data_IF_417101384997
#
_entry.id   IF_417101384997
#
_cell.length_a   1.000
_cell.length_b   1.000
_cell.length_c   1.000
_cell.angle_alpha   90.00
_cell.angle_beta   90.00
_cell.angle_gamma   90.00
#
_symmetry.space_group_name_H-M   'P 1'
#
loop_
_entity.id
_entity.type
_entity.pdbx_description
1 polymer ?
#
# COMPACT_ATOMS: atom_id res chain seq x y z
N UNK A 1 4.88 14.80 -29.40
CA UNK A 1 3.93 15.56 -28.69
C UNK A 1 3.75 15.02 -26.97
N UNK A 2 4.55 16.02 -26.46
CA UNK A 2 4.92 16.45 -25.21
C UNK A 2 3.73 16.14 -24.28
N UNK A 3 4.04 15.09 -23.44
CA UNK A 3 2.70 14.82 -21.85
C UNK A 3 3.13 15.84 -21.30
N UNK A 4 2.52 16.83 -20.67
CA UNK A 4 2.79 18.21 -20.12
C UNK A 4 2.71 17.29 -19.04
N UNK A 5 3.69 17.21 -17.70
CA UNK A 5 3.77 17.25 -16.18
C UNK A 5 2.44 17.56 -15.49
N UNK A 6 1.51 16.54 -15.66
CA UNK A 6 0.15 16.41 -14.45
C UNK A 6 0.47 17.50 -13.63
N UNK A 7 -0.17 18.58 -13.13
CA UNK A 7 -0.03 19.62 -12.06
C UNK A 7 -0.88 18.36 -11.17
N UNK A 8 -0.34 18.03 -9.94
CA UNK A 8 -0.91 17.15 -8.73
C UNK A 8 -1.85 17.33 -8.27
N UNK A 9 -3.15 16.52 -8.32
CA UNK A 9 -4.12 16.59 -7.83
C UNK A 9 -4.01 16.93 -6.22
N UNK A 10 -3.33 17.95 -6.07
CA UNK A 10 -3.35 17.92 -4.75
C UNK A 10 -3.67 19.24 -4.36
N UNK A 11 -4.23 18.51 -2.88
CA UNK A 11 -4.49 20.13 -1.61
C UNK A 11 -2.79 19.74 -1.24
N UNK A 12 -2.51 20.96 -0.81
CA UNK A 12 -1.02 21.10 -0.25
C UNK A 12 -0.77 20.01 1.27
N UNK A 13 -0.63 18.94 1.63
CA UNK A 13 -0.30 18.26 2.77
C UNK A 13 0.46 18.54 3.40
N UNK A 14 1.24 19.44 3.70
CA UNK A 14 2.46 20.13 4.59
C UNK A 14 2.32 19.49 5.81
N UNK A 15 1.74 18.49 6.74
CA UNK A 15 1.61 17.28 7.37
C UNK A 15 2.44 16.20 6.89
N UNK A 16 2.89 15.97 5.93
CA UNK A 16 3.71 14.53 5.28
C UNK A 16 5.11 15.22 4.97
N UNK A 17 5.55 16.34 5.08
CA UNK A 17 6.52 17.14 5.04
C UNK A 17 7.32 16.08 6.37
N UNK A 18 8.59 16.07 5.68
CA UNK A 18 9.54 15.27 6.97
C UNK A 18 8.63 13.78 7.39
N UNK A 19 8.19 13.29 7.04
CA UNK A 19 7.28 12.37 7.17
C UNK A 19 7.92 10.81 6.84
N UNK A 20 8.33 9.92 7.53
CA UNK A 20 8.70 8.75 7.07
C UNK A 20 7.65 7.68 6.73
N UNK A 21 7.35 7.40 5.50
CA UNK A 21 6.29 6.43 4.36
C UNK A 21 6.78 5.81 3.86
N UNK A 22 6.50 4.25 4.57
CA UNK A 22 6.99 2.72 3.92
C UNK A 22 5.57 2.40 3.26
N UNK A 23 5.78 2.07 2.03
CA UNK A 23 4.66 1.65 0.75
C UNK A 23 4.85 0.53 0.08
N UNK A 24 4.19 -0.59 0.37
CA UNK A 24 3.97 -2.13 -0.54
C UNK A 24 3.23 -1.83 -1.65
N UNK A 25 3.66 -2.47 -2.85
CA UNK A 25 2.59 -1.91 -4.53
C UNK A 25 3.07 -0.26 -4.76
N UNK A 26 4.53 -0.25 -4.78
CA UNK A 26 4.55 0.98 -5.24
C UNK A 26 5.22 1.12 -6.15
N UNK A 27 5.92 -0.17 -6.77
CA UNK A 27 5.72 -0.51 -8.40
C UNK A 27 4.44 -0.77 -9.11
N UNK A 28 3.27 -1.05 -8.39
CA UNK A 28 2.45 -0.79 -9.61
C UNK A 28 1.47 0.47 -10.03
N UNK A 29 0.38 -0.02 -10.41
CA UNK A 29 -0.45 1.36 -11.10
C UNK A 29 -0.42 2.35 -10.55
N UNK A 30 -1.31 1.98 -9.24
CA UNK A 30 -1.25 3.13 -8.60
C UNK A 30 -0.02 3.72 -7.82
N UNK A 31 1.14 2.66 -7.26
CA UNK A 31 2.20 3.78 -6.57
C UNK A 31 2.49 4.23 -7.40
N UNK A 32 2.54 4.43 -9.17
CA UNK A 32 2.97 5.34 -10.25
C UNK A 32 2.51 6.57 -10.30
N UNK A 33 1.42 6.49 -9.25
CA UNK A 33 0.92 7.72 -9.12
C UNK A 33 0.95 8.84 -7.86
N UNK A 34 1.20 7.51 -6.85
CA UNK A 34 0.74 8.33 -5.75
C UNK A 34 2.47 8.75 -4.85
N UNK A 35 3.69 7.35 -5.56
CA UNK A 35 5.10 7.49 -4.79
C UNK A 35 5.70 9.48 -5.17
N UNK A 36 5.45 9.63 -6.30
CA UNK A 36 5.86 11.04 -6.72
C UNK A 36 5.07 11.93 -6.26
N UNK A 37 3.89 11.85 -5.91
CA UNK A 37 3.59 12.63 -4.84
C UNK A 37 3.50 12.83 -3.30
N UNK A 38 3.75 11.85 -2.77
CA UNK A 38 4.42 11.58 -1.33
C UNK A 38 5.59 12.20 -1.82
N UNK A 39 6.46 12.78 -2.82
CA UNK A 39 7.96 12.69 -2.41
C UNK A 39 7.78 14.82 -3.02
N UNK A 40 6.68 14.73 -3.68
CA UNK A 40 6.80 15.69 -4.18
C UNK A 40 6.53 16.76 -2.11
N UNK A 41 5.73 16.10 -1.91
CA UNK A 41 4.30 16.95 -0.60
C UNK A 41 6.17 16.74 0.79
N UNK A 42 7.17 16.16 -0.03
CA UNK A 42 8.09 16.19 1.44
C UNK A 42 8.44 15.33 2.35
N UNK A 43 7.89 14.07 1.46
CA UNK A 43 7.60 13.08 2.50
C UNK A 43 9.46 12.04 2.28
N UNK A 44 9.48 11.45 2.96
CA UNK A 44 10.65 10.40 3.09
C UNK A 44 9.96 9.06 2.59
N UNK A 45 10.34 8.66 1.50
CA UNK A 45 9.35 7.49 1.17
C UNK A 45 10.15 5.86 1.31
N UNK A 46 10.10 5.51 1.93
CA UNK A 46 10.33 3.65 1.47
C UNK A 46 9.52 3.11 0.64
N UNK A 47 9.98 1.94 -0.42
CA UNK A 47 9.41 1.19 -1.09
C UNK A 47 9.28 -0.13 -0.79
N UNK A 48 8.92 -1.03 -0.12
CA UNK A 48 8.89 -2.63 -0.04
C UNK A 48 8.62 -3.21 -1.24
N UNK A 49 9.72 -3.93 -2.00
CA UNK A 49 9.75 -4.66 -3.13
C UNK A 49 9.95 -6.04 -3.43
N UNK A 50 9.81 -6.65 -3.95
CA UNK A 50 10.53 -8.00 -4.08
C UNK A 50 11.62 -8.18 -5.08
N UNK A 51 12.61 -8.92 -4.72
CA UNK A 51 13.71 -9.34 -5.62
C UNK A 51 13.78 -9.32 -7.08
N UNK A 52 12.71 -9.58 -7.72
CA UNK A 52 11.75 -9.59 -9.32
C UNK A 52 11.25 -8.25 -9.63
N UNK A 53 10.91 -7.30 -8.45
CA UNK A 53 10.48 -6.54 -8.87
C UNK A 53 10.97 -4.94 -9.93
N UNK A 54 10.20 -4.68 -10.72
CA UNK A 54 11.18 -3.95 -11.77
C UNK A 54 10.91 -2.47 -11.12
N UNK A 55 12.10 -1.80 -11.13
CA UNK A 55 12.45 -0.54 -10.48
C UNK A 55 12.39 0.72 -11.15
N UNK A 56 12.54 0.64 -12.84
CA UNK A 56 12.97 1.72 -13.24
C UNK A 56 12.26 2.79 -13.16
N UNK A 57 10.76 2.96 -12.77
CA UNK A 57 9.99 4.06 -12.59
C UNK A 57 9.48 4.42 -11.17
N UNK A 58 10.35 3.96 -10.38
CA UNK A 58 10.02 4.26 -8.96
C UNK A 58 11.00 5.97 -9.43
N UNK A 59 10.35 7.17 -8.52
CA UNK A 59 10.54 8.55 -8.80
C UNK A 59 11.95 8.38 -7.75
N UNK A 60 12.91 9.18 -8.42
CA UNK A 60 14.35 9.86 -7.38
C UNK A 60 13.47 10.13 -5.90
N UNK A 61 14.48 9.69 -5.20
CA UNK A 61 14.19 9.60 -3.71
C UNK A 61 13.77 9.04 -3.02
N UNK A 62 13.10 8.11 -3.74
CA UNK A 62 12.21 6.69 -3.09
C UNK A 62 13.22 5.60 -2.99
N UNK A 63 13.77 5.40 -1.15
CA UNK A 63 14.44 4.26 -0.75
C UNK A 63 13.86 2.72 -1.23
N UNK A 64 14.62 1.80 -1.54
CA UNK A 64 14.08 0.46 -1.56
C UNK A 64 14.47 -0.15 -0.66
N UNK A 65 13.69 -1.04 -0.02
CA UNK A 65 14.00 -1.97 0.89
C UNK A 65 13.33 -3.98 0.16
N UNK A 66 13.92 -4.56 0.31
CA UNK A 66 13.57 -5.80 0.24
C UNK A 66 13.19 -6.52 1.37
N UNK A 67 11.56 -6.77 1.54
CA UNK A 67 11.19 -7.44 2.04
C UNK A 67 10.04 -8.41 1.21
N UNK A 68 9.42 -9.64 2.06
CA UNK A 68 8.86 -10.44 1.70
C UNK A 68 7.42 -10.58 2.06
N UNK A 69 6.09 -10.22 1.93
CA UNK A 69 5.20 -10.50 2.06
C UNK A 69 4.32 -11.70 2.84
N UNK A 70 5.18 -12.89 2.08
CA UNK A 70 4.53 -13.95 1.91
C UNK A 70 4.86 -14.84 2.87
N UNK A 71 6.15 -14.59 3.17
CA UNK A 71 7.12 -14.98 4.63
C UNK A 71 6.98 -13.78 5.50
N UNK A 72 6.72 -12.80 5.32
CA UNK A 72 7.18 -12.00 6.64
C UNK A 72 8.26 -11.83 6.95
N UNK A 73 9.23 -12.03 5.59
CA UNK A 73 10.90 -11.76 5.76
C UNK A 73 11.16 -10.79 5.77
N UNK A 74 11.89 -9.54 7.01
CA UNK A 74 12.26 -8.33 6.13
C UNK A 74 11.41 -7.33 7.16
N UNK A 75 9.94 -7.64 6.71
CA UNK A 75 8.97 -6.76 7.29
C UNK A 75 8.77 -5.73 8.38
N UNK A 76 9.60 -6.65 9.83
CA UNK A 76 9.72 -5.65 10.94
C UNK A 76 11.33 -4.31 10.67
N UNK A 77 11.60 -4.99 10.08
CA UNK A 77 13.05 -4.08 9.73
C UNK A 77 12.39 -3.01 8.79
N UNK A 78 11.58 -3.29 7.77
CA UNK A 78 10.96 -1.93 7.17
C UNK A 78 10.02 -1.49 7.08
N UNK A 79 9.50 -1.74 8.11
CA UNK A 79 8.06 -0.84 9.34
C UNK A 79 8.66 -0.07 10.68
N UNK A 80 10.06 -0.27 10.93
CA UNK A 80 10.53 -0.04 11.78
C UNK A 80 11.06 1.86 11.66
N UNK A 81 10.31 2.36 12.43
CA UNK A 81 10.58 3.99 13.27
C UNK A 81 9.86 4.41 11.48
N UNK A 82 9.14 4.18 11.08
CA UNK A 82 8.54 4.72 10.20
C UNK A 82 6.97 5.26 10.66
N UNK A 83 6.65 6.16 10.04
CA UNK A 83 5.36 6.87 10.88
C UNK A 83 3.99 6.32 10.46
N UNK A 84 4.10 6.20 8.77
CA UNK A 84 2.73 5.82 8.03
C UNK A 84 3.42 4.38 7.24
N UNK A 85 2.55 3.39 7.17
CA UNK A 85 2.29 2.37 6.06
C UNK A 85 1.06 2.30 5.85
N UNK A 86 1.20 2.19 4.08
CA UNK A 86 0.58 2.18 2.83
C UNK A 86 0.73 0.50 2.25
N UNK A 87 -0.21 0.23 2.47
CA UNK A 87 -0.31 -1.35 1.68
C UNK A 87 -1.11 -1.46 0.90
N UNK A 88 -0.79 -1.33 -0.38
CA UNK A 88 -1.12 -1.36 -1.75
C UNK A 88 -1.01 -2.56 -2.57
N UNK A 89 0.16 -3.26 -2.45
CA UNK A 89 -0.06 -4.55 -2.96
C UNK A 89 -0.85 -5.24 -2.60
N UNK A 90 -1.44 -5.88 -4.12
CA UNK A 90 -2.29 -6.49 -4.14
C UNK A 90 -2.06 -7.62 -5.71
N UNK A 91 -2.55 -8.86 -6.05
CA UNK A 91 -2.91 -9.60 -6.88
C UNK A 91 -4.37 -9.02 -6.91
N UNK A 92 -4.52 -8.86 -8.65
CA UNK A 92 -5.66 -8.33 -9.59
C UNK A 92 -6.03 -9.65 -9.94
N UNK A 93 -5.37 -10.29 -10.15
CA UNK A 93 -5.39 -11.47 -11.68
C UNK A 93 -4.99 -13.02 -11.52
N UNK A 94 -5.86 -14.08 -10.52
CA UNK A 94 -5.05 -15.10 -9.91
C UNK A 94 -5.90 -16.11 -10.73
N UNK A 95 -5.41 -17.70 -10.83
CA UNK A 95 -5.94 -18.48 -11.63
C UNK A 95 -6.68 -19.12 -10.47
N UNK A 96 -6.73 -19.12 -9.53
CA UNK A 96 -7.67 -19.25 -8.78
C UNK A 96 -7.90 -18.77 -7.30
N UNK A 97 -8.69 -19.02 -6.20
CA UNK A 97 -8.94 -18.56 -4.72
C UNK A 97 -7.46 -18.37 -3.91
N UNK A 98 -6.74 -19.65 -3.95
CA UNK A 98 -5.92 -20.11 -3.01
C UNK A 98 -4.88 -18.59 -3.55
N UNK A 99 -4.44 -18.06 -5.01
CA UNK A 99 -3.51 -17.24 -5.28
C UNK A 99 -4.24 -15.66 -4.69
N UNK A 100 -4.84 -15.23 -4.79
CA UNK A 100 -5.93 -14.10 -3.76
C UNK A 100 -5.75 -14.57 -2.13
N UNK A 101 -5.86 -15.79 -1.58
CA UNK A 101 -5.46 -15.43 -0.41
C UNK A 101 -3.94 -15.67 0.11
N UNK A 102 -3.14 -16.19 -0.88
CA UNK A 102 -2.11 -16.20 -0.41
C UNK A 102 -1.10 -14.76 -0.68
N UNK A 103 -1.83 -13.98 -1.79
CA UNK A 103 -1.32 -12.62 -2.13
C UNK A 103 -1.98 -11.07 -1.53
N UNK A 104 -3.01 -11.61 -1.00
CA UNK A 104 -3.82 -10.76 -0.39
C UNK A 104 -3.58 -10.04 0.79
N UNK A 105 -4.87 -11.50 1.33
CA UNK A 105 -5.08 -12.08 2.97
C UNK A 105 -4.27 -12.09 3.77
N UNK A 106 -3.12 -12.98 3.41
CA UNK A 106 -1.95 -13.57 3.72
C UNK A 106 -0.69 -12.72 3.94
N UNK A 107 -0.66 -11.79 3.08
CA UNK A 107 0.16 -10.49 2.65
C UNK A 107 -0.01 -9.96 3.48
N UNK A 108 -1.60 -9.34 3.67
CA UNK A 108 -2.14 -8.19 4.59
C UNK A 108 -1.81 -8.52 5.92
N UNK A 109 -2.31 -9.80 5.89
CA UNK A 109 -2.08 -10.65 7.36
C UNK A 109 -0.20 -10.79 8.62
N UNK A 110 0.61 -10.88 7.15
CA UNK A 110 2.24 -10.88 7.53
C UNK A 110 2.34 -9.51 8.07
N UNK A 111 2.54 -8.46 7.03
CA UNK A 111 2.37 -7.41 7.64
C UNK A 111 1.33 -6.22 8.86
N UNK A 112 0.53 -7.17 8.96
CA UNK A 112 0.03 -6.40 10.48
C UNK A 112 0.22 -7.32 11.72
N UNK A 113 0.55 -8.74 11.48
CA UNK A 113 1.36 -9.58 12.51
C UNK A 113 3.18 -8.64 12.89
N UNK A 114 3.41 -8.11 12.04
CA UNK A 114 4.64 -7.66 11.85
C UNK A 114 5.06 -6.40 12.60
N UNK A 115 3.94 -5.39 12.16
CA UNK A 115 3.36 -4.07 13.21
C UNK A 115 3.05 -4.14 14.25
N UNK A 116 2.02 -5.56 14.83
CA UNK A 116 1.60 -5.73 16.36
C UNK A 116 3.07 -6.22 17.06
N UNK A 117 4.02 -6.85 16.57
CA UNK A 117 5.29 -6.89 17.13
C UNK A 117 6.26 -5.69 17.14
N UNK A 118 5.84 -4.78 16.47
CA UNK A 118 6.83 -3.84 16.98
C UNK A 118 6.04 -2.22 17.42
N UNK A 119 4.37 -2.87 17.13
CA UNK A 119 3.64 -1.97 18.70
C UNK A 119 3.91 -2.37 19.94
N UNK A 120 4.28 -3.86 20.34
CA UNK A 120 4.54 -4.13 21.42
C UNK A 120 5.60 -3.50 21.67
N UNK A 121 6.46 -2.84 21.30
CA UNK A 121 8.12 -2.50 21.37
C UNK A 121 7.98 -0.65 21.67
N UNK A 122 6.52 -0.21 21.08
CA UNK A 122 6.67 1.02 20.47
C UNK A 122 7.36 1.44 19.58
N UNK A 123 7.57 1.02 18.68
CA UNK A 123 8.18 1.52 17.71
C UNK A 123 7.85 1.10 16.05
N UNK A 124 6.14 0.67 16.03
CA UNK A 124 5.68 0.43 15.21
C UNK A 124 4.78 1.96 14.71
N UNK A 125 4.50 1.99 13.05
CA UNK A 125 3.97 2.91 12.31
C UNK A 125 3.01 3.87 13.21
N UNK A 126 2.61 4.77 13.21
CA UNK A 126 1.74 5.41 13.99
C UNK A 126 0.06 4.93 13.19
N UNK A 127 0.44 4.66 11.93
CA UNK A 127 -0.93 4.43 11.03
C UNK A 127 -0.56 3.73 9.84
N UNK A 128 -1.37 2.75 9.71
CA UNK A 128 -1.81 2.29 8.76
C UNK A 128 -2.59 1.79 7.66
N UNK A 129 -2.58 2.04 6.55
CA UNK A 129 -3.35 2.47 5.23
C UNK A 129 -3.47 1.31 4.84
N UNK A 130 -4.35 -0.10 4.46
CA UNK A 130 -4.86 -0.47 3.48
C UNK A 130 -5.94 -0.06 2.96
N UNK A 131 -5.14 -0.23 1.72
CA UNK A 131 -5.98 0.00 0.33
C UNK A 131 -6.97 -1.12 -0.23
N UNK A 132 -7.93 -0.79 -0.04
CA UNK A 132 -9.01 -2.03 -0.42
C UNK A 132 -9.68 -2.13 -1.88
N UNK A 133 -10.29 -2.57 -2.02
CA UNK A 133 -11.34 -2.24 -3.38
C UNK A 133 -13.14 -2.08 -2.95
N UNK A 134 -13.71 -2.10 -4.19
CA UNK A 134 -14.99 -2.24 -4.51
C UNK A 134 -15.34 -3.47 -4.49
N UNK A 135 -14.48 -3.89 -4.69
CA UNK A 135 -15.24 -5.58 -5.22
C UNK A 135 -15.79 -6.18 -3.26
N UNK A 136 -14.89 -5.39 -2.87
CA UNK A 136 -14.97 -6.37 -1.26
C UNK A 136 -16.42 -5.53 -0.72
N UNK A 137 -16.66 -4.44 -0.92
CA UNK A 137 -18.25 -4.09 -0.83
C UNK A 137 -19.11 -4.65 -1.37
N UNK A 138 -18.95 -5.35 -2.10
CA UNK A 138 -19.69 -6.11 -3.21
C UNK A 138 -21.12 -5.19 -3.82
N UNK A 139 -22.22 -5.82 -4.61
CA UNK A 139 -23.35 -5.08 -5.43
C UNK A 139 -23.90 -4.47 -4.58
N UNK A 140 -24.53 -2.86 -5.05
CA UNK A 140 -25.33 -1.88 -4.59
C UNK A 140 -26.56 -2.35 -5.30
N UNK A 141 -27.80 -2.31 -4.17
CA UNK A 141 -29.39 -2.40 -4.99
C UNK A 141 -30.10 -1.13 -4.96
N UNK A 142 -29.21 0.13 -4.82
CA UNK A 142 -30.00 0.99 -4.77
C UNK A 142 -29.07 2.23 -5.40
N UNK A 143 -29.37 3.21 -6.07
CA UNK A 143 -28.42 4.24 -6.41
C UNK A 143 -27.86 5.00 -5.49
N UNK A 144 -28.36 5.17 -4.66
CA UNK A 144 -27.66 5.98 -3.23
C UNK A 144 -26.16 5.36 -2.88
N UNK A 145 -25.98 4.15 -2.99
CA UNK A 145 -25.23 3.27 -3.41
C UNK A 145 -24.72 2.64 -1.94
N UNK A 146 -23.27 2.04 -1.08
CA UNK A 146 -23.22 1.60 0.33
C UNK A 146 -22.99 3.01 0.98
N UNK A 147 -23.60 2.34 2.40
CA UNK A 147 -22.69 4.12 3.47
C UNK A 147 -21.07 3.09 3.46
N UNK A 148 -20.65 4.09 4.04
CA UNK A 148 -18.88 2.97 4.95
C UNK A 148 -19.02 2.29 6.06
N UNK A 149 -20.15 2.27 6.73
CA UNK A 149 -20.44 1.00 7.78
C UNK A 149 -21.54 -0.03 7.31
N UNK A 150 -21.49 -0.54 5.85
CA UNK A 150 -22.17 -0.89 5.64
C UNK A 150 -20.71 -2.60 5.31
N UNK A 151 -21.78 -3.76 5.59
CA UNK A 151 -21.22 -5.09 5.44
C UNK A 151 -20.49 -5.21 4.04
N UNK A 152 -19.32 -5.72 3.99
CA UNK A 152 -18.76 -6.36 3.20
C UNK A 152 -19.41 -7.79 2.89
N UNK A 153 -20.02 -7.45 1.54
CA UNK A 153 -20.69 -8.72 0.24
C UNK A 153 -19.93 -8.66 -0.76
N UNK A 154 -18.61 -9.51 -0.80
CA UNK A 154 -17.70 -9.70 -1.76
C UNK A 154 -18.62 -11.00 -2.94
N UNK A 155 -18.77 -10.64 -3.95
CA UNK A 155 -19.15 -11.79 -5.02
C UNK A 155 -18.13 -12.42 -5.96
N UNK A 156 -16.65 -12.29 -5.63
CA UNK A 156 -15.42 -12.77 -5.98
C UNK A 156 -14.69 -12.72 -5.15
N UNK A 157 -13.72 -14.14 -6.05
CA UNK A 157 -12.86 -14.18 -5.48
C UNK A 157 -11.63 -13.49 -4.76
N UNK A 158 -11.41 -12.01 -5.69
CA UNK A 158 -10.59 -11.31 -5.20
C UNK A 158 -11.03 -10.09 -4.12
#
# INVERSE_FOLDING_TARGET
>A
MSHSADTPLGMPAPWLDGKKIVVTGGTGFVGRHLLPQLVAAGARVTCITRATSRRDHLPAGVEVVRADLRSGAGLEEALRGQDICIHMASLLFGLGWQDYLRANSEAARALATAWQRLDAQGQAPQRMVLVSSLAASGPCDTPAGKGDDAPGAPVSAY
#
